data_IF_313612351878
#
_entry.id   IF_313612351878
#
_cell.length_a   1.000
_cell.length_b   1.000
_cell.length_c   1.000
_cell.angle_alpha   90.00
_cell.angle_beta   90.00
_cell.angle_gamma   90.00
#
_symmetry.space_group_name_H-M   'P 1'
#
loop_
_entity.id
_entity.type
_entity.pdbx_description
1 polymer ?
#
# COMPACT_ATOMS: atom_id res chain seq x y z
N UNK A 1 -0.43 -13.23 -14.12
CA UNK A 1 -1.67 -12.52 -13.55
C UNK A 1 -1.07 -10.63 -13.64
N UNK A 2 -0.17 -10.06 -13.34
CA UNK A 2 -0.21 -9.09 -13.31
C UNK A 2 0.98 -8.85 -14.75
N UNK A 3 0.23 -7.85 -15.76
CA UNK A 3 1.49 -8.02 -16.88
C UNK A 3 2.33 -6.98 -16.84
N UNK A 4 1.47 -5.67 -16.19
CA UNK A 4 2.77 -4.58 -15.98
C UNK A 4 2.25 -3.82 -15.23
N UNK A 5 3.54 -2.72 -14.77
CA UNK A 5 2.39 -1.56 -14.11
C UNK A 5 2.63 -0.72 -15.36
N UNK A 6 1.89 0.29 -14.80
CA UNK A 6 1.66 1.44 -16.27
C UNK A 6 2.07 3.07 -15.29
N UNK A 7 3.05 3.31 -15.28
CA UNK A 7 3.24 4.68 -14.50
C UNK A 7 2.94 5.87 -15.23
N UNK A 8 1.63 6.68 -14.36
CA UNK A 8 1.70 7.77 -14.79
C UNK A 8 1.35 8.24 -13.48
N UNK A 9 2.40 8.91 -13.19
CA UNK A 9 2.90 9.94 -11.94
C UNK A 9 2.28 10.38 -11.82
N UNK A 10 1.05 10.57 -10.53
CA UNK A 10 1.57 9.71 -9.34
C UNK A 10 1.30 8.45 -8.84
N UNK A 11 0.36 8.57 -10.64
CA UNK A 11 -0.74 6.79 -10.37
C UNK A 11 -0.03 5.72 -11.42
N UNK A 12 0.39 5.01 -10.41
CA UNK A 12 0.88 3.33 -11.07
C UNK A 12 -0.37 2.24 -11.72
N UNK A 13 -0.92 1.88 -12.16
CA UNK A 13 -1.82 0.73 -13.14
C UNK A 13 -1.25 -0.66 -12.70
N UNK A 14 -1.89 -1.38 -12.03
CA UNK A 14 -1.41 -2.79 -12.62
C UNK A 14 -2.44 -3.79 -13.69
N UNK A 15 -2.24 -3.96 -14.44
CA UNK A 15 -3.07 -4.76 -15.66
C UNK A 15 -3.14 -5.91 -15.57
N UNK A 16 -3.75 -6.45 -15.80
CA UNK A 16 -3.80 -8.44 -16.14
C UNK A 16 -3.55 -8.56 -17.70
N UNK A 17 -3.06 -9.49 -17.70
CA UNK A 17 -3.11 -10.08 -19.37
C UNK A 17 -3.60 -9.70 -20.55
N UNK A 18 -4.75 -9.30 -20.38
CA UNK A 18 -5.79 -8.54 -20.95
C UNK A 18 -5.93 -7.04 -21.30
N UNK A 19 -4.80 -6.60 -21.00
CA UNK A 19 -4.48 -4.97 -20.37
C UNK A 19 -6.17 -4.39 -19.66
N UNK A 20 -6.21 -5.07 -18.90
CA UNK A 20 -7.40 -4.42 -18.02
C UNK A 20 -7.02 -4.36 -16.44
N UNK A 21 -6.96 -3.33 -16.01
CA UNK A 21 -6.92 -2.56 -15.22
C UNK A 21 -7.43 -3.38 -13.95
N UNK A 22 -6.53 -3.56 -12.59
CA UNK A 22 -7.26 -4.84 -12.21
C UNK A 22 -6.32 -3.96 -10.52
N UNK A 23 -5.84 -3.20 -10.47
CA UNK A 23 -5.30 -2.59 -9.51
C UNK A 23 -4.48 -1.46 -9.79
N UNK A 24 -4.50 -0.06 -8.67
CA UNK A 24 -3.52 1.22 -8.82
C UNK A 24 -3.96 1.77 -7.65
N UNK A 25 -2.52 2.31 -7.55
CA UNK A 25 -1.88 2.67 -6.57
C UNK A 25 -1.27 4.40 -6.94
N UNK A 26 -1.95 5.45 -5.97
CA UNK A 26 -1.12 6.92 -5.96
C UNK A 26 -0.16 6.72 -4.45
N UNK A 27 0.92 7.18 -5.32
CA UNK A 27 1.97 7.28 -4.80
C UNK A 27 2.63 8.56 -5.09
N UNK A 28 2.91 9.48 -3.64
CA UNK A 28 3.37 10.79 -3.70
C UNK A 28 4.92 10.52 -3.52
N UNK A 29 6.02 11.28 -3.73
CA UNK A 29 7.20 11.12 -3.53
C UNK A 29 7.46 9.44 -2.52
N UNK A 30 7.33 9.49 -1.42
CA UNK A 30 7.63 8.34 -0.51
C UNK A 30 6.31 7.85 0.47
N UNK A 31 5.40 8.42 0.11
CA UNK A 31 4.09 8.36 0.27
C UNK A 31 2.55 7.78 -0.48
N UNK A 32 2.33 6.57 0.31
CA UNK A 32 1.39 5.95 -0.80
C UNK A 32 -0.25 6.48 -0.07
N UNK A 33 -1.07 7.45 -1.26
CA UNK A 33 -2.03 8.30 -0.83
C UNK A 33 -3.00 7.11 -1.28
N UNK A 34 -3.21 6.04 -1.91
CA UNK A 34 -4.01 5.40 -2.13
C UNK A 34 -3.47 3.91 -2.54
N UNK A 35 -4.27 2.50 -2.11
CA UNK A 35 -4.47 1.04 -2.96
C UNK A 35 -5.74 0.82 -3.21
N UNK A 36 -5.70 0.49 -4.41
CA UNK A 36 -6.96 -0.15 -4.71
C UNK A 36 -7.15 -1.33 -5.34
N UNK A 37 -7.26 -2.12 -4.95
CA UNK A 37 -7.56 -3.62 -5.54
C UNK A 37 -8.93 -4.00 -6.37
N UNK A 38 -9.14 -4.72 -7.61
CA UNK A 38 -10.11 -5.15 -7.35
C UNK A 38 -10.38 -6.32 -6.70
N UNK A 39 -11.65 -6.44 -6.19
CA UNK A 39 -12.25 -7.41 -5.50
C UNK A 39 -12.18 -8.58 -5.91
N UNK A 40 -12.69 -9.10 -7.51
CA UNK A 40 -12.63 -10.04 -8.10
C UNK A 40 -10.90 -10.71 -8.38
N UNK A 41 -9.62 -10.04 -7.74
CA UNK A 41 -8.51 -10.25 -7.87
C UNK A 41 -7.94 -10.72 -6.81
N UNK A 42 -8.68 -10.07 -5.41
CA UNK A 42 -8.09 -9.91 -4.39
C UNK A 42 -7.49 -11.29 -3.61
N UNK A 43 -6.44 -11.35 -3.10
CA UNK A 43 -5.97 -12.28 -2.25
C UNK A 43 -4.98 -13.13 -3.95
N UNK A 44 -4.68 -12.62 -4.84
CA UNK A 44 -4.29 -13.10 -5.86
C UNK A 44 -2.68 -12.18 -6.05
N UNK A 45 -2.33 -11.62 -4.57
CA UNK A 45 -1.13 -11.09 -4.45
C UNK A 45 -0.86 -9.77 -5.00
N UNK A 46 -1.98 -8.90 -5.96
CA UNK A 46 -1.55 -8.12 -6.73
C UNK A 46 -1.46 -6.84 -5.71
N UNK A 47 -1.81 -6.54 -4.42
CA UNK A 47 -1.99 -5.39 -4.00
C UNK A 47 -0.33 -5.56 -3.59
N UNK A 48 0.58 -6.76 -2.86
CA UNK A 48 1.69 -7.09 -2.79
C UNK A 48 2.57 -6.54 -3.32
N UNK A 49 2.63 -6.32 -4.42
CA UNK A 49 2.80 -6.68 -5.80
C UNK A 49 3.42 -4.96 -6.26
N UNK A 50 2.32 -4.26 -5.76
CA UNK A 50 1.92 -3.22 -5.81
C UNK A 50 3.12 -2.32 -4.92
N UNK A 51 2.81 -2.83 -4.08
CA UNK A 51 3.46 -2.16 -2.43
C UNK A 51 5.17 -2.77 -2.89
N UNK A 52 5.59 -3.57 -2.99
CA UNK A 52 6.35 -4.16 -3.36
C UNK A 52 7.71 -3.63 -4.58
N UNK A 53 6.80 -3.11 -5.31
CA UNK A 53 7.04 -1.80 -6.64
C UNK A 53 7.52 -0.45 -5.90
N UNK A 54 6.28 -0.42 -5.82
CA UNK A 54 6.63 1.06 -4.74
C UNK A 54 7.90 1.14 -3.56
N UNK A 55 7.95 -0.03 -2.85
CA UNK A 55 9.34 -0.47 -2.08
C UNK A 55 10.62 -0.47 -3.05
N UNK A 56 10.83 -0.78 -4.38
CA UNK A 56 11.71 -0.38 -5.44
C UNK A 56 11.92 1.31 -5.52
N UNK A 57 11.21 1.75 -5.50
CA UNK A 57 11.31 3.23 -5.93
C UNK A 57 11.56 3.84 -4.61
N UNK A 58 11.03 3.34 -3.26
CA UNK A 58 11.26 4.17 -1.94
C UNK A 58 11.36 3.27 -1.21
N UNK A 59 12.20 3.26 -0.32
CA UNK A 59 12.74 2.19 0.83
C UNK A 59 11.89 2.53 1.86
N UNK A 60 11.58 3.98 2.09
CA UNK A 60 10.78 3.98 3.37
C UNK A 60 9.52 4.59 3.15
N UNK A 61 9.00 4.11 2.53
CA UNK A 61 7.07 3.99 1.87
C UNK A 61 6.60 4.75 3.15
N UNK A 62 5.52 5.12 3.42
CA UNK A 62 4.87 5.80 4.45
C UNK A 62 3.18 5.13 3.50
N UNK A 63 2.13 5.18 4.67
CA UNK A 63 0.97 5.22 4.07
C UNK A 63 0.36 5.31 5.50
N UNK A 64 -1.07 5.51 4.81
CA UNK A 64 -2.16 5.69 5.98
C UNK A 64 -3.31 5.22 5.54
N UNK A 65 -3.82 4.56 6.99
CA UNK A 65 -4.85 3.46 6.77
C UNK A 65 -6.20 3.80 7.95
N UNK A 66 -7.13 3.61 8.14
CA UNK A 66 -8.17 3.85 8.71
C UNK A 66 -8.38 2.49 9.91
N UNK A 67 -8.40 2.93 11.04
CA UNK A 67 -8.25 2.21 12.10
C UNK A 67 -8.67 1.02 12.22
N UNK A 68 -10.27 1.43 11.82
CA UNK A 68 -11.54 0.65 11.80
C UNK A 68 -11.23 -0.45 10.81
N UNK A 69 -10.40 -0.51 9.89
CA UNK A 69 -10.18 -1.45 8.62
C UNK A 69 -8.94 -2.77 8.89
N UNK A 70 -9.60 -3.37 10.19
CA UNK A 70 -8.35 -4.18 10.64
C UNK A 70 -8.09 -4.98 9.38
N UNK A 71 -8.93 -5.58 8.65
CA UNK A 71 -8.08 -6.40 7.25
C UNK A 71 -6.96 -5.28 6.48
N UNK A 72 -7.25 -4.09 6.16
CA UNK A 72 -5.90 -3.23 5.98
C UNK A 72 -5.07 -3.14 7.10
N UNK A 73 -5.30 -3.09 7.72
CA UNK A 73 -4.25 -2.90 9.05
C UNK A 73 -3.25 -4.36 8.95
N UNK A 74 -3.76 -5.34 9.19
CA UNK A 74 -3.47 -6.61 8.97
C UNK A 74 -2.33 -6.33 8.43
N UNK A 75 -2.76 -6.27 6.68
CA UNK A 75 -2.45 -6.62 5.65
C UNK A 75 -0.85 -5.41 4.98
N UNK A 76 -1.37 -4.58 5.89
CA UNK A 76 0.16 -3.69 5.76
C UNK A 76 1.25 -4.19 7.33
N UNK A 77 0.72 -4.56 8.00
CA UNK A 77 1.39 -5.23 9.18
C UNK A 77 2.08 -6.17 8.85
N UNK A 78 1.63 -7.22 7.93
CA UNK A 78 2.35 -8.81 7.51
C UNK A 78 2.93 -8.60 6.38
N UNK A 79 2.70 -7.35 5.82
CA UNK A 79 3.72 -6.86 4.36
C UNK A 79 5.63 -6.23 5.32
N UNK A 80 5.06 -5.79 6.73
CA UNK A 80 6.14 -5.27 7.07
C UNK A 80 6.13 -4.11 7.56
N UNK A 81 5.13 -2.90 7.58
CA UNK A 81 5.09 -1.95 8.28
C UNK A 81 4.27 -1.92 9.45
N UNK A 82 4.85 -0.88 10.11
CA UNK A 82 4.78 -0.77 11.94
C UNK A 82 4.31 0.88 11.84
N UNK A 83 3.25 0.84 12.79
CA UNK A 83 2.93 2.31 13.20
C UNK A 83 3.72 3.03 13.94
N UNK A 84 3.69 4.09 13.17
CA UNK A 84 4.45 5.29 13.81
C UNK A 84 3.75 6.39 14.28
N UNK A 85 2.23 6.51 13.85
CA UNK A 85 1.72 7.28 14.81
C UNK A 85 -0.05 6.77 14.66
N UNK A 86 -1.02 7.91 15.20
CA UNK A 86 -2.47 7.90 14.87
C UNK A 86 -3.32 9.64 14.99
N UNK A 87 -3.89 9.26 14.37
CA UNK A 87 -4.97 10.94 13.96
C UNK A 87 -5.73 10.65 14.51
N UNK A 88 -6.27 11.34 15.57
CA UNK A 88 -7.88 10.80 15.96
C UNK A 88 -9.01 11.20 14.27
N UNK A 89 -8.60 11.96 13.76
CA UNK A 89 -9.89 12.32 12.47
C UNK A 89 -9.08 11.71 11.32
N UNK A 90 -10.04 11.73 10.36
CA UNK A 90 -9.37 11.23 8.59
C UNK A 90 -8.68 13.04 8.48
N UNK A 91 -8.44 12.98 7.23
CA UNK A 91 -8.41 14.27 6.38
C UNK A 91 -9.49 15.34 5.87
N UNK A 92 -10.53 14.84 6.43
CA UNK A 92 -11.52 15.65 6.17
C UNK A 92 -12.24 15.97 7.59
N UNK A 93 -11.39 15.67 9.36
CA UNK A 93 -11.93 15.76 10.34
C UNK A 93 -12.74 15.35 10.55
N UNK A 94 -13.46 14.07 10.03
CA UNK A 94 -14.37 13.42 10.14
C UNK A 94 -13.78 12.38 11.60
N UNK A 95 -14.80 11.72 12.37
CA UNK A 95 -14.18 10.83 13.79
C UNK A 95 -14.05 9.58 13.09
N UNK A 96 -13.09 9.46 12.13
CA UNK A 96 -12.50 8.35 11.63
C UNK A 96 -10.70 8.27 12.33
N UNK A 97 -10.93 7.57 12.97
CA UNK A 97 -9.15 7.46 13.13
C UNK A 97 -7.91 7.12 11.83
N UNK A 98 -7.35 7.55 11.48
CA UNK A 98 -6.30 7.49 11.06
C UNK A 98 -4.93 6.71 11.41
N UNK A 99 -4.54 5.28 11.38
CA UNK A 99 -3.21 4.90 12.02
C UNK A 99 -1.99 5.73 10.11
N UNK A 100 -0.66 6.41 11.28
CA UNK A 100 0.38 6.26 10.27
C UNK A 100 1.30 5.46 10.01
N UNK A 101 1.68 4.82 9.30
CA UNK A 101 2.67 3.33 8.94
C UNK A 101 3.80 3.96 8.39
N UNK A 102 4.97 2.96 8.35
CA UNK A 102 5.58 3.37 7.44
C UNK A 102 6.40 1.77 7.44
N UNK A 103 7.02 1.77 5.82
CA UNK A 103 7.62 0.14 5.90
C UNK A 103 9.21 0.36 6.87
N UNK A 104 9.35 -0.84 7.30
CA UNK A 104 10.83 -0.96 8.23
C UNK A 104 11.04 -2.34 7.74
N UNK A 105 11.92 -2.33 7.11
CA UNK A 105 13.03 -3.19 6.36
C UNK A 105 13.53 -4.10 7.83
N UNK A 106 13.08 -5.25 7.27
CA UNK A 106 13.68 -6.04 8.95
C UNK A 106 14.38 -6.15 8.34
N UNK A 107 15.72 -5.95 9.61
CA UNK A 107 17.06 -6.47 9.24
C UNK A 107 17.30 -7.93 9.28
N UNK A 108 17.99 -8.45 8.61
CA UNK A 108 17.71 -9.64 8.90
C UNK A 108 18.03 -10.08 9.72
N UNK A 109 17.58 -9.90 9.81
CA UNK A 109 18.24 -9.74 10.58
C UNK A 109 18.77 -10.84 10.69
N UNK A 110 18.96 -10.16 10.34
CA UNK A 110 19.26 -10.65 10.30
C UNK A 110 19.84 -11.32 10.61
N UNK A 111 20.39 -11.23 10.30
CA UNK A 111 20.79 -12.24 10.65
C UNK A 111 21.44 -12.58 11.41
N UNK A 112 21.22 -12.43 11.54
CA UNK A 112 22.27 -12.86 11.69
C UNK A 112 21.89 -13.39 12.03
#
# INVERSE_FOLDING_TARGET
>A
MVRAFLPEAPLWVAANTQDQPIAFMLLTGDHMDALFVDPDVRGCGVGKLLIEHALSLTPKLTTNVNEQNEQAVGFYQKMGFRVTGRSETDDLGQPYPLLNLMYEQQAEADYD
#
